data_IF_698608340120
#
_entry.id   IF_698608340120
#
_cell.length_a   1.000
_cell.length_b   1.000
_cell.length_c   1.000
_cell.angle_alpha   90.00
_cell.angle_beta   90.00
_cell.angle_gamma   90.00
#
_symmetry.space_group_name_H-M   'P 1'
#
loop_
_entity.id
_entity.type
_entity.pdbx_description
1 polymer ?
#
# COMPACT_ATOMS: atom_id res chain seq x y z
N UNK A 1 3.34 0.16 -11.03
CA UNK A 1 1.76 -0.07 -11.69
C UNK A 1 0.80 -0.31 -10.12
N UNK A 2 0.52 0.33 -9.44
CA UNK A 2 0.09 0.10 -7.97
C UNK A 2 -0.72 -1.26 -7.98
N UNK A 3 0.18 -2.05 -7.73
CA UNK A 3 -0.58 -3.35 -7.15
C UNK A 3 0.16 -3.29 -5.91
N UNK A 4 -0.77 -3.78 -4.11
CA UNK A 4 0.03 -4.11 -3.28
C UNK A 4 -0.53 -6.02 -2.98
N UNK A 5 0.74 -6.30 -2.19
CA UNK A 5 0.45 -7.54 -2.12
C UNK A 5 0.28 -7.84 -0.23
N UNK A 6 -0.76 -8.45 0.19
CA UNK A 6 -0.37 -8.97 1.46
C UNK A 6 0.10 -9.94 1.21
N UNK A 7 0.66 -10.10 2.38
CA UNK A 7 2.02 -11.34 2.49
C UNK A 7 1.17 -12.57 3.68
N UNK A 8 0.48 -13.23 3.88
CA UNK A 8 1.00 -14.07 5.08
C UNK A 8 1.38 -15.37 5.28
N UNK A 9 2.16 -14.83 7.09
CA UNK A 9 3.49 -15.55 7.31
C UNK A 9 2.50 -16.98 8.07
N UNK A 10 3.47 -18.01 7.53
CA UNK A 10 2.89 -19.11 8.86
C UNK A 10 4.15 -19.66 9.53
N UNK A 11 4.44 -19.26 10.52
CA UNK A 11 5.28 -18.83 11.36
C UNK A 11 5.90 -20.52 11.70
N UNK A 12 4.84 -21.66 12.14
CA UNK A 12 5.03 -23.16 12.27
C UNK A 12 5.63 -23.66 11.32
N UNK A 13 5.61 -23.43 10.17
CA UNK A 13 6.17 -23.79 9.25
C UNK A 13 7.12 -22.96 8.05
N UNK A 14 7.45 -21.79 8.80
CA UNK A 14 8.54 -21.00 8.31
C UNK A 14 8.01 -20.24 6.56
N UNK A 15 6.52 -20.36 6.40
CA UNK A 15 6.45 -20.12 4.94
C UNK A 15 5.57 -18.89 4.90
N UNK A 16 5.71 -18.45 3.66
CA UNK A 16 5.06 -17.42 3.42
C UNK A 16 4.45 -17.54 1.86
N UNK A 17 3.17 -16.78 1.70
CA UNK A 17 2.43 -17.07 0.49
C UNK A 17 1.15 -15.51 0.64
N UNK A 18 1.52 -15.44 -0.97
CA UNK A 18 0.64 -14.33 -1.64
C UNK A 18 -1.00 -14.56 -0.88
N UNK A 19 -1.83 -13.70 0.33
CA UNK A 19 -2.77 -14.11 0.83
C UNK A 19 -3.77 -13.34 -0.57
N UNK A 20 -3.60 -11.83 -0.28
CA UNK A 20 -4.58 -11.19 -1.61
C UNK A 20 -3.67 -10.38 -2.22
N UNK A 21 -4.13 -9.64 -3.40
CA UNK A 21 -3.20 -8.49 -3.87
C UNK A 21 -4.43 -7.32 -3.89
N UNK A 22 -4.60 -6.06 -3.86
CA UNK A 22 -5.29 -4.88 -4.12
C UNK A 22 -4.27 -4.04 -5.57
N UNK A 23 -5.10 -4.12 -6.27
CA UNK A 23 -4.68 -2.87 -7.86
C UNK A 23 -5.30 -1.70 -7.37
N UNK A 24 -4.62 -0.59 -7.55
CA UNK A 24 -4.87 0.74 -7.44
C UNK A 24 -3.93 1.63 -9.02
N UNK A 25 -4.65 1.37 -9.96
CA UNK A 25 -4.43 1.87 -10.97
C UNK A 25 -3.74 3.52 -10.93
N UNK A 26 -2.77 3.67 -11.83
CA UNK A 26 -2.57 4.77 -11.24
C UNK A 26 -1.60 5.58 -10.41
N UNK A 27 -1.22 4.57 -9.55
CA UNK A 27 -0.80 4.84 -7.61
C UNK A 27 0.83 4.35 -8.30
N UNK A 28 1.87 5.10 -7.76
CA UNK A 28 2.93 4.87 -7.29
C UNK A 28 3.38 5.21 -5.84
N UNK A 29 3.71 3.75 -5.07
CA UNK A 29 3.81 3.68 -4.06
C UNK A 29 5.65 3.66 -3.09
N UNK A 30 5.41 4.40 -1.78
CA UNK A 30 6.78 4.34 -1.73
C UNK A 30 6.94 3.49 -0.51
N UNK A 31 6.67 3.83 0.69
CA UNK A 31 7.26 3.59 1.65
C UNK A 31 5.82 3.17 2.61
N UNK A 32 5.73 2.26 3.61
CA UNK A 32 4.62 2.02 4.17
C UNK A 32 4.85 1.66 5.99
N UNK A 33 3.30 2.20 6.67
CA UNK A 33 2.88 1.75 8.01
C UNK A 33 2.17 1.29 8.20
N UNK A 34 2.44 0.39 9.20
CA UNK A 34 1.10 -0.64 9.92
C UNK A 34 0.30 -0.16 10.67
N UNK A 35 -1.16 0.41 10.33
CA UNK A 35 -1.96 1.21 11.48
C UNK A 35 -1.50 0.09 13.13
N UNK A 36 -1.37 0.96 14.15
CA UNK A 36 -1.58 0.64 15.49
C UNK A 36 -2.89 1.19 16.35
N UNK A 37 -2.97 0.56 17.13
CA UNK A 37 -3.73 1.05 18.11
C UNK A 37 -4.99 1.62 17.79
N UNK A 38 -5.56 2.48 17.61
CA UNK A 38 -6.85 3.13 17.01
C UNK A 38 -7.06 2.78 15.92
N UNK A 39 -6.10 2.93 14.80
CA UNK A 39 -5.62 2.38 13.44
C UNK A 39 -5.42 1.06 13.04
N UNK A 40 -5.37 0.25 14.06
CA UNK A 40 -5.31 -1.57 14.17
C UNK A 40 -6.31 -1.75 12.73
N UNK A 41 -5.70 -2.64 11.63
CA UNK A 41 -6.83 -2.96 10.68
C UNK A 41 -6.61 -2.28 8.93
N UNK A 42 -5.85 -1.03 9.58
CA UNK A 42 -4.76 -0.20 8.18
C UNK A 42 -3.70 -0.12 8.08
N UNK A 43 -3.72 -0.02 7.17
CA UNK A 43 -1.95 0.59 5.87
C UNK A 43 -2.00 1.95 5.62
N UNK A 44 -1.18 2.46 5.71
CA UNK A 44 -0.81 3.69 5.18
C UNK A 44 0.43 3.90 4.36
N UNK A 45 0.37 4.37 2.96
CA UNK A 45 1.19 4.28 2.11
C UNK A 45 1.40 5.65 1.46
N UNK A 46 2.97 5.93 1.73
CA UNK A 46 3.13 7.06 0.90
C UNK A 46 3.34 7.18 -0.99
N UNK A 47 2.63 7.97 -1.52
CA UNK A 47 2.32 7.99 -2.96
C UNK A 47 2.35 9.15 -3.73
N UNK A 48 3.50 9.07 -4.40
CA UNK A 48 4.46 10.02 -5.21
C UNK A 48 4.21 10.25 -6.59
N UNK A 49 4.49 11.36 -7.06
CA UNK A 49 3.99 11.26 -8.70
C UNK A 49 2.73 11.09 -9.28
N UNK A 50 2.04 11.17 -8.30
CA UNK A 50 0.35 11.22 -8.64
C UNK A 50 -0.25 11.96 -10.17
N UNK A 51 1.05 12.91 -10.67
CA UNK A 51 0.28 13.49 -12.16
C UNK A 51 0.99 12.29 -13.19
N UNK A 52 1.74 10.99 -12.92
CA UNK A 52 1.81 10.21 -14.00
C UNK A 52 3.26 10.84 -15.04
N UNK A 53 3.83 11.89 -14.52
CA UNK A 53 5.11 12.00 -15.45
C UNK A 53 6.37 11.33 -15.68
N UNK A 54 6.94 10.37 -16.29
CA UNK A 54 7.22 9.82 -16.64
C UNK A 54 8.97 10.15 -17.08
N UNK A 55 9.18 11.51 -17.45
CA UNK A 55 10.44 11.93 -18.01
C UNK A 55 11.06 12.94 -17.09
N UNK A 56 9.97 13.16 -16.15
CA UNK A 56 10.81 14.57 -15.65
C UNK A 56 11.53 13.78 -14.77
N UNK A 57 12.70 14.42 -13.83
CA UNK A 57 12.78 14.64 -12.41
C UNK A 57 11.79 14.77 -11.58
N UNK A 58 11.99 13.94 -10.42
CA UNK A 58 11.14 13.88 -9.38
C UNK A 58 10.35 15.65 -8.94
N UNK A 59 11.38 16.13 -8.57
CA UNK A 59 11.05 17.50 -8.29
C UNK A 59 10.09 18.06 -9.40
N UNK A 60 9.61 17.90 -10.74
CA UNK A 60 9.28 18.53 -11.67
C UNK A 60 7.62 17.37 -11.89
N UNK A 61 7.75 15.91 -11.30
CA UNK A 61 6.76 15.01 -11.48
C UNK A 61 5.52 15.25 -10.24
N UNK A 62 5.71 16.42 -9.30
CA UNK A 62 5.53 16.71 -8.33
C UNK A 62 4.75 17.90 -8.14
N UNK A 63 4.70 18.93 -9.20
CA UNK A 63 4.33 20.50 -9.45
C UNK A 63 3.14 20.66 -8.81
N UNK A 64 2.11 20.26 -8.24
CA UNK A 64 1.07 20.95 -8.06
C UNK A 64 0.13 20.64 -6.89
N UNK A 65 0.90 19.79 -5.81
CA UNK A 65 1.41 19.33 -4.87
C UNK A 65 -0.59 18.19 -4.77
N UNK A 66 -0.40 17.70 -5.42
CA UNK A 66 -1.38 16.49 -5.62
C UNK A 66 -1.23 14.84 -5.15
N UNK A 67 0.02 14.78 -4.32
CA UNK A 67 0.18 13.30 -3.78
C UNK A 67 -0.18 13.14 -2.48
N UNK A 68 -0.18 12.33 -1.79
CA UNK A 68 -1.04 11.78 -1.21
C UNK A 68 -0.53 10.60 -0.22
N UNK A 69 -1.04 10.49 1.07
CA UNK A 69 -1.32 9.03 2.19
C UNK A 69 -2.53 8.39 1.23
N UNK A 70 -2.35 6.96 0.94
CA UNK A 70 -3.42 6.45 0.98
C UNK A 70 -3.84 5.61 1.67
N UNK A 71 -4.94 5.37 2.05
CA UNK A 71 -5.34 4.36 3.67
C UNK A 71 -5.93 3.20 3.12
N UNK A 72 -5.15 1.91 3.51
CA UNK A 72 -5.82 0.84 3.07
C UNK A 72 -6.45 0.23 4.14
N UNK A 73 -7.98 -0.06 4.58
CA UNK A 73 -8.71 -1.27 5.10
C UNK A 73 -8.48 -2.39 4.97
N UNK A 74 -7.38 -2.87 5.29
CA UNK A 74 -7.12 -4.67 5.03
C UNK A 74 -8.38 -5.59 5.44
N UNK A 75 -8.47 -4.83 6.75
CA UNK A 75 -9.68 -5.75 7.40
C UNK A 75 -11.17 -5.74 6.49
N UNK A 76 -11.43 -4.94 5.63
CA UNK A 76 -12.61 -4.66 4.84
C UNK A 76 -12.22 -5.34 3.65
N UNK A 77 -11.03 -5.45 3.16
CA UNK A 77 -10.51 -6.34 1.98
C UNK A 77 -10.60 -7.60 2.18
N UNK A 78 -10.47 -8.21 3.84
CA UNK A 78 -10.33 -9.76 4.29
C UNK A 78 -12.01 -9.50 4.26
N UNK A 79 -12.85 -9.29 4.60
CA UNK A 79 -14.32 -9.26 4.30
C UNK A 79 -14.71 -9.74 3.10
N UNK A 80 -14.57 -8.86 1.87
CA UNK A 80 -14.70 -8.98 0.76
C UNK A 80 -14.15 -10.12 0.01
N UNK A 81 -13.13 -10.45 0.50
CA UNK A 81 -12.24 -11.70 -0.23
C UNK A 81 -13.01 -12.92 0.45
N UNK A 82 -13.87 -13.40 2.16
CA UNK A 82 -14.48 -13.94 2.17
C UNK A 82 -15.59 -14.13 1.92
N UNK A 83 -16.95 -12.79 1.21
CA UNK A 83 -17.82 -12.95 0.17
C UNK A 83 -17.49 -13.14 -1.07
N UNK A 84 -16.59 -13.56 -1.30
CA UNK A 84 -16.01 -13.94 -2.90
C UNK A 84 -16.15 -12.97 -4.00
N UNK A 85 -15.77 -12.16 -3.49
CA UNK A 85 -15.19 -10.53 -4.21
C UNK A 85 -14.05 -10.75 -5.21
N UNK A 86 -13.79 -9.92 -6.05
CA UNK A 86 -12.00 -10.22 -6.51
C UNK A 86 -12.06 -10.73 -7.79
N UNK A 87 -10.89 -10.82 -8.74
CA UNK A 87 -11.30 -11.80 -9.53
C UNK A 87 -9.54 -12.60 -9.19
N UNK A 88 -9.52 -13.64 -9.82
CA UNK A 88 -8.14 -14.83 -9.82
C UNK A 88 -7.52 -14.36 -10.68
N UNK A 89 -6.17 -14.17 -10.71
CA UNK A 89 -4.84 -14.00 -11.50
C UNK A 89 -3.52 -15.57 -11.12
N UNK A 90 -3.54 -15.79 -12.09
CA UNK A 90 -1.95 -16.48 -11.77
C UNK A 90 -0.91 -15.43 -12.13
N UNK A 91 -0.17 -15.52 -10.83
CA UNK A 91 1.16 -14.74 -11.08
C UNK A 91 2.09 -15.39 -10.81
N UNK A 92 3.60 -15.12 -11.73
CA UNK A 92 4.84 -15.88 -11.05
C UNK A 92 5.44 -15.30 -10.46
N UNK A 93 6.12 -15.74 -9.20
CA UNK A 93 7.11 -14.91 -8.68
C UNK A 93 8.11 -15.75 -8.32
N UNK A 94 9.29 -15.03 -8.04
CA UNK A 94 10.55 -15.86 -7.62
C UNK A 94 10.19 -16.09 -6.25
N UNK A 95 10.25 -17.80 -6.30
CA UNK A 95 10.53 -18.54 -4.48
C UNK A 95 12.04 -18.75 -4.45
N UNK A 96 12.67 -17.88 -3.63
CA UNK A 96 14.19 -17.80 -3.56
C UNK A 96 14.70 -18.88 -3.13
N UNK A 97 14.95 -19.89 -3.51
CA UNK A 97 15.58 -21.58 -3.14
C UNK A 97 17.12 -20.72 -3.81
N UNK A 98 17.58 -20.01 -2.86
CA UNK A 98 19.10 -19.30 -3.35
C UNK A 98 20.38 -20.43 -3.09
N UNK A 99 20.42 -20.79 -4.41
CA UNK A 99 21.84 -21.76 -4.24
C UNK A 99 22.95 -21.18 -3.85
N UNK A 100 23.75 -20.88 -2.74
CA UNK A 100 24.46 -20.03 -2.43
C UNK A 100 25.78 -20.79 -3.20
N UNK A 101 26.06 -22.12 -3.63
CA UNK A 101 26.78 -22.39 -5.14
C UNK A 101 27.27 -21.72 -6.14
N UNK A 102 26.04 -21.23 -6.62
CA UNK A 102 26.07 -20.38 -7.55
C UNK A 102 25.28 -19.47 -7.79
N UNK A 103 25.21 -18.38 -6.43
CA UNK A 103 24.78 -17.66 -6.25
C UNK A 103 23.52 -17.02 -6.87
N UNK A 104 22.54 -17.74 -7.27
CA UNK A 104 21.50 -17.76 -8.42
C UNK A 104 20.22 -18.14 -7.55
N UNK A 105 18.74 -17.46 -7.68
CA UNK A 105 17.79 -17.94 -7.29
C UNK A 105 17.28 -18.72 -8.50
N UNK A 106 16.52 -20.08 -8.33
CA UNK A 106 16.63 -21.18 -9.38
C UNK A 106 15.46 -21.23 -9.69
N UNK A 107 14.33 -21.07 -8.73
CA UNK A 107 12.63 -21.34 -8.52
C UNK A 107 12.25 -20.41 -8.88
N UNK A 108 11.11 -20.36 -10.52
CA UNK A 108 9.82 -19.59 -10.10
C UNK A 108 8.93 -20.53 -9.79
N UNK A 109 7.85 -19.70 -8.89
CA UNK A 109 6.70 -20.63 -8.52
C UNK A 109 5.53 -19.68 -9.18
N UNK A 110 4.42 -20.86 -9.35
CA UNK A 110 3.17 -19.80 -10.05
C UNK A 110 2.51 -19.78 -8.61
N UNK A 111 1.38 -18.64 -8.39
CA UNK A 111 0.19 -18.54 -7.33
C UNK A 111 -0.88 -17.84 -7.97
N UNK A 112 -1.99 -18.69 -8.00
CA UNK A 112 -3.34 -18.04 -7.90
C UNK A 112 -3.75 -17.06 -6.77
N UNK A 113 -3.71 -15.62 -7.15
CA UNK A 113 -3.86 -14.93 -6.03
C UNK A 113 -5.16 -14.43 -6.69
N UNK A 114 -6.12 -13.48 -5.63
CA UNK A 114 -7.29 -12.77 -5.43
C UNK A 114 -7.11 -11.31 -5.69
N UNK A 115 -7.08 -10.72 -6.38
CA UNK A 115 -6.96 -9.64 -6.70
C UNK A 115 -7.96 -8.69 -6.38
N UNK A 116 -8.14 -7.64 -5.45
CA UNK A 116 -9.32 -6.52 -5.26
C UNK A 116 -9.01 -5.20 -6.02
N UNK A 117 -9.85 -4.67 -6.58
CA UNK A 117 -9.71 -3.40 -7.57
C UNK A 117 -10.10 -2.38 -6.33
N UNK A 118 -9.80 -1.51 -6.22
CA UNK A 118 -9.68 -0.03 -5.16
C UNK A 118 -10.87 0.86 -5.86
N UNK A 119 -10.46 0.61 -6.71
CA UNK A 119 -11.85 1.65 -8.29
C UNK A 119 -13.05 0.84 -7.95
N UNK A 120 -13.05 -0.57 -7.87
CA UNK A 120 -14.70 -1.15 -7.74
C UNK A 120 -14.74 -1.34 -6.53
N UNK A 121 -14.03 -1.32 -5.34
CA UNK A 121 -14.22 -1.52 -4.00
C UNK A 121 -13.75 -0.51 -3.33
N UNK A 122 -14.69 1.30 -3.48
CA UNK A 122 -14.07 2.48 -2.99
C UNK A 122 -13.77 2.39 -1.59
N UNK A 123 -14.21 1.60 -0.50
CA UNK A 123 -14.41 1.66 0.90
C UNK A 123 -13.27 0.82 1.08
N UNK A 124 -12.26 0.46 0.45
CA UNK A 124 -10.86 -0.44 1.21
C UNK A 124 -10.10 0.88 0.64
N UNK A 125 -9.91 1.53 0.44
CA UNK A 125 -8.90 2.73 -0.34
C UNK A 125 -9.06 3.96 -0.36
N UNK A 126 -8.48 4.98 0.50
CA UNK A 126 -8.90 6.64 0.72
C UNK A 126 -7.55 7.08 0.68
N UNK A 127 -7.70 8.09 0.26
CA UNK A 127 -6.83 9.26 -0.39
C UNK A 127 -6.69 10.40 0.78
N UNK A 128 -5.60 10.45 1.65
CA UNK A 128 -5.33 11.59 1.86
C UNK A 128 -4.27 12.79 1.41
N UNK A 129 -4.67 14.10 1.18
CA UNK A 129 -3.57 14.87 0.35
C UNK A 129 -2.44 15.58 1.24
N UNK A 130 -1.38 14.72 0.68
CA UNK A 130 0.12 15.50 1.09
C UNK A 130 0.42 16.18 -0.12
N UNK A 131 1.78 17.44 0.75
CA UNK A 131 2.47 18.10 -0.10
C UNK A 131 3.41 17.08 -1.07
N UNK A 132 3.97 18.04 -1.82
CA UNK A 132 4.94 17.35 -2.98
C UNK A 132 5.80 16.15 -2.43
N UNK A 133 5.95 15.13 -3.30
CA UNK A 133 6.55 13.64 -3.00
C UNK A 133 6.80 13.32 -1.65
N UNK A 134 5.84 12.85 -1.06
CA UNK A 134 6.07 12.30 0.27
C UNK A 134 6.48 10.98 -0.14
N UNK A 135 7.76 10.73 0.69
CA UNK A 135 9.11 9.96 1.13
C UNK A 135 8.66 8.71 1.82
N UNK A 136 7.93 8.85 3.21
CA UNK A 136 7.50 7.99 3.79
C UNK A 136 6.41 8.37 4.62
N UNK A 137 5.91 7.42 5.35
CA UNK A 137 4.63 7.70 6.35
C UNK A 137 4.85 6.99 7.74
N UNK A 138 4.50 7.71 8.84
CA UNK A 138 4.91 6.48 10.17
C UNK A 138 3.43 6.85 10.93
N UNK A 139 3.31 6.28 11.49
CA UNK A 139 1.89 5.86 12.29
C UNK A 139 2.31 5.88 13.90
N UNK A 140 2.18 7.07 15.10
CA UNK A 140 2.24 6.99 15.99
C UNK A 140 1.88 6.07 17.29
N UNK A 141 2.52 5.52 18.67
CA UNK A 141 2.07 4.45 19.07
C UNK A 141 0.51 4.53 19.86
N UNK A 142 -0.51 5.48 19.33
CA UNK A 142 -1.84 5.40 19.92
C UNK A 142 -2.75 5.39 18.53
N UNK A 143 -2.24 4.92 17.46
CA UNK A 143 -2.80 4.95 15.91
C UNK A 143 -3.60 6.00 15.26
N UNK A 144 -3.22 7.01 16.33
CA UNK A 144 -4.25 8.41 16.05
C UNK A 144 -4.18 9.05 14.85
N UNK A 145 -2.28 9.43 15.13
CA UNK A 145 -1.90 10.09 13.93
C UNK A 145 -1.13 9.18 13.15
N UNK A 146 -1.22 9.98 11.80
CA UNK A 146 -0.31 9.75 10.77
C UNK A 146 0.56 10.87 9.90
N UNK A 147 1.66 10.46 10.01
CA UNK A 147 3.02 11.64 9.91
C UNK A 147 3.61 11.52 8.75
N UNK A 148 3.04 12.76 7.68
CA UNK A 148 3.82 11.83 6.28
C UNK A 148 5.32 12.90 6.49
N UNK A 149 6.31 12.21 5.53
CA UNK A 149 7.49 13.06 5.41
C UNK A 149 6.74 14.01 4.24
N UNK A 150 7.67 15.21 3.86
CA UNK A 150 8.06 16.51 3.42
C UNK A 150 9.14 15.90 2.50
N UNK A 151 9.53 15.12 1.38
CA UNK A 151 10.74 15.24 0.83
C UNK A 151 10.96 16.47 0.28
N UNK A 152 10.04 16.84 -0.93
CA UNK A 152 9.90 18.06 -1.54
C UNK A 152 9.38 19.44 -1.46
N UNK A 153 9.00 19.40 0.13
CA UNK A 153 7.72 20.57 1.15
C UNK A 153 8.54 20.30 2.26
N UNK A 154 9.02 22.05 2.79
CA UNK A 154 9.40 22.17 3.65
C UNK A 154 8.03 22.46 5.18
N UNK A 155 7.38 20.89 5.32
CA UNK A 155 6.40 21.21 5.84
C UNK A 155 6.43 19.84 5.86
N UNK A 156 5.70 19.21 7.25
CA UNK A 156 5.47 17.43 7.93
C UNK A 156 4.05 17.28 7.86
N UNK A 157 2.87 16.87 7.07
CA UNK A 157 2.01 16.69 7.22
C UNK A 157 1.45 15.81 7.78
N UNK A 158 0.67 16.13 8.98
CA UNK A 158 -0.16 15.33 10.35
C UNK A 158 -1.89 15.04 9.85
N UNK A 159 -2.01 13.63 9.52
CA UNK A 159 -3.62 13.49 9.12
C UNK A 159 -4.10 12.67 10.54
N UNK A 160 -5.27 12.68 11.28
CA UNK A 160 -5.79 12.20 12.47
C UNK A 160 -6.74 11.27 11.89
N UNK A 161 -6.55 9.76 12.29
CA UNK A 161 -7.25 8.92 12.25
C UNK A 161 -8.48 9.13 12.23
N UNK A 162 -9.00 9.95 13.78
CA UNK A 162 -10.72 9.72 13.63
C UNK A 162 -11.36 10.75 12.83
N UNK A 163 -10.54 12.01 12.10
CA UNK A 163 -11.16 12.85 11.39
C UNK A 163 -11.19 12.24 10.10
N UNK A 164 -10.20 11.38 9.97
CA UNK A 164 -10.40 10.58 8.81
C UNK A 164 -11.92 9.58 8.69
N UNK A 165 -12.06 9.05 9.51
CA UNK A 165 -12.99 8.49 9.69
C UNK A 165 -14.63 9.05 9.56
N UNK A 166 -14.24 10.31 10.40
CA UNK A 166 -15.50 10.97 9.98
C UNK A 166 -15.94 11.31 8.74
N UNK A 167 -14.66 11.77 7.97
CA UNK A 167 -14.85 12.52 6.87
C UNK A 167 -15.53 10.67 5.64
N UNK A 168 -14.46 10.11 5.96
CA UNK A 168 -15.53 8.63 5.10
C UNK A 168 -16.85 8.11 5.21
N UNK A 169 -17.76 9.20 6.50
CA UNK A 169 -18.68 8.39 6.62
C UNK A 169 -19.70 9.52 6.23
N UNK A 170 -19.83 10.71 5.80
CA UNK A 170 -19.98 11.72 5.68
C UNK A 170 -19.94 11.82 3.92
#
# INVERSE_FOLDING_TARGET
KGVLSFIKVDKDKGDMNIAFQIEAPGVNFDLSHAGKGKSHGWFFFSCYNSEQANSLLEVNASQNDKDFIMAVNWKKAEEYLKAGKGRKVKTQYAHNKFDESTQTATSKMEQEVTVLSAKELKDICYFMPTPKSPHGCDVDPTGEYIIGSGKLAALIPVHSFTKMLKAIKN
#
